data_IF_476124673784
#
_entry.id   IF_476124673784
#
_cell.length_a   1.000
_cell.length_b   1.000
_cell.length_c   1.000
_cell.angle_alpha   90.00
_cell.angle_beta   90.00
_cell.angle_gamma   90.00
#
_symmetry.space_group_name_H-M   'P 1'
#
loop_
_entity.id
_entity.type
_entity.pdbx_description
1 polymer ?
#
# COMPACT_ATOMS: atom_id res chain seq x y z
N UNK A 1 -52.95 30.54 22.40
CA UNK A 1 -51.73 29.49 23.28
C UNK A 1 -51.09 28.74 22.05
N UNK A 2 -50.28 29.13 22.20
CA UNK A 2 -49.09 28.72 21.26
C UNK A 2 -48.41 27.03 20.75
N UNK A 3 -48.55 26.18 20.39
CA UNK A 3 -47.46 25.34 20.36
C UNK A 3 -46.33 24.92 19.61
N UNK A 4 -45.41 25.43 19.95
CA UNK A 4 -44.38 24.97 19.13
C UNK A 4 -44.04 23.28 18.73
N UNK A 5 -43.95 23.26 17.19
CA UNK A 5 -43.44 22.03 16.57
C UNK A 5 -42.26 21.78 16.71
N UNK A 6 -41.96 21.66 17.58
CA UNK A 6 -39.90 21.00 17.31
C UNK A 6 -39.66 20.03 16.89
N UNK A 7 -39.29 20.67 15.43
CA UNK A 7 -38.95 19.64 14.00
C UNK A 7 -37.06 19.35 14.50
N UNK A 8 -37.03 18.20 14.80
CA UNK A 8 -35.58 17.53 14.78
C UNK A 8 -34.78 17.04 13.34
N UNK A 9 -34.14 18.37 12.95
CA UNK A 9 -33.36 18.08 12.00
C UNK A 9 -32.29 17.00 12.39
N UNK A 10 -32.47 15.73 12.03
CA UNK A 10 -31.21 14.68 12.27
C UNK A 10 -30.56 14.66 11.03
N UNK A 11 -29.18 15.73 11.54
CA UNK A 11 -28.03 16.10 10.42
C UNK A 11 -27.60 14.36 10.46
N UNK A 12 -27.46 13.66 9.49
CA UNK A 12 -26.83 12.05 8.97
C UNK A 12 -25.92 12.75 8.65
N UNK A 13 -24.74 13.00 9.62
CA UNK A 13 -23.09 12.65 9.53
C UNK A 13 -22.67 11.66 8.60
N UNK A 14 -22.94 11.80 7.33
CA UNK A 14 -22.30 10.86 6.19
C UNK A 14 -20.79 11.14 6.59
N UNK A 15 -19.92 10.16 7.80
CA UNK A 15 -19.14 10.07 7.25
C UNK A 15 -18.24 9.58 6.75
N UNK A 16 -17.15 10.26 5.55
CA UNK A 16 -16.58 9.55 4.73
C UNK A 16 -16.08 8.16 5.28
N UNK A 17 -16.13 7.22 4.89
CA UNK A 17 -15.43 5.68 4.86
C UNK A 17 -14.70 6.20 4.31
N UNK A 18 -13.41 6.21 4.58
CA UNK A 18 -11.76 6.29 4.02
C UNK A 18 -11.96 5.38 3.23
N UNK A 19 -12.40 4.60 1.90
CA UNK A 19 -12.26 3.90 1.25
C UNK A 19 -10.87 3.78 0.69
N UNK A 20 -9.94 2.86 0.86
CA UNK A 20 -8.64 3.14 0.71
C UNK A 20 -8.88 3.05 -0.93
N UNK A 21 -8.12 3.82 -1.36
CA UNK A 21 -7.96 3.71 -2.96
C UNK A 21 -7.61 1.75 -3.68
N UNK A 22 -7.76 1.38 -4.25
CA UNK A 22 -7.05 0.14 -4.71
C UNK A 22 -6.33 0.47 -5.42
N UNK A 23 -4.79 -0.16 -4.72
CA UNK A 23 -3.48 0.60 -5.98
C UNK A 23 -3.83 -0.25 -6.85
N UNK A 24 -3.57 0.81 -8.54
CA UNK A 24 -3.46 -0.21 -9.66
C UNK A 24 -2.32 0.29 -10.26
N UNK A 25 -1.74 -0.44 -11.56
CA UNK A 25 -0.55 -0.45 -12.41
C UNK A 25 -0.76 1.41 -13.03
N UNK A 26 0.52 2.12 -12.58
CA UNK A 26 0.46 3.15 -13.14
C UNK A 26 0.57 4.06 -11.93
N UNK A 27 -0.05 3.80 -10.61
CA UNK A 27 -0.05 4.24 -9.40
C UNK A 27 1.26 5.19 -9.03
N UNK A 28 1.04 5.93 -8.39
CA UNK A 28 2.40 6.43 -7.37
C UNK A 28 1.64 6.05 -6.05
N UNK A 29 2.69 5.40 -5.38
CA UNK A 29 2.23 4.53 -3.87
C UNK A 29 3.90 5.18 -2.90
N UNK A 30 3.08 5.20 -1.50
CA UNK A 30 4.02 5.70 -0.36
C UNK A 30 3.96 4.59 0.35
N UNK A 31 5.50 3.82 0.85
CA UNK A 31 5.70 2.98 1.33
C UNK A 31 5.44 3.11 2.74
N UNK A 32 4.26 2.57 3.42
CA UNK A 32 3.81 3.14 5.15
C UNK A 32 4.87 3.08 6.03
N UNK A 33 5.22 1.43 5.98
CA UNK A 33 6.26 0.97 7.26
C UNK A 33 7.43 0.36 6.36
N UNK A 34 8.64 0.30 7.08
CA UNK A 34 9.82 -0.48 6.46
C UNK A 34 9.80 -2.12 5.45
N UNK A 35 9.64 -2.66 5.17
CA UNK A 35 9.33 -3.46 4.64
C UNK A 35 10.72 -4.21 3.48
N UNK A 36 10.56 -5.36 2.86
CA UNK A 36 11.37 -6.15 2.46
C UNK A 36 10.93 -6.35 0.88
N UNK A 37 11.59 -5.45 0.02
CA UNK A 37 11.46 -6.28 -1.42
C UNK A 37 12.18 -6.84 -2.06
N UNK A 38 12.04 -8.01 -2.83
CA UNK A 38 12.73 -8.78 -3.61
C UNK A 38 12.90 -8.71 -4.99
N UNK A 39 13.77 -8.78 -6.23
CA UNK A 39 13.88 -8.61 -7.53
C UNK A 39 12.86 -9.87 -8.02
N UNK A 40 12.52 -10.55 -7.51
CA UNK A 40 11.64 -11.85 -7.78
C UNK A 40 10.36 -12.38 -7.01
N UNK A 41 9.32 -12.10 -7.69
CA UNK A 41 7.92 -12.62 -7.40
C UNK A 41 7.94 -14.01 -6.32
N UNK A 42 8.68 -14.87 -7.26
CA UNK A 42 8.44 -15.74 -6.53
C UNK A 42 9.67 -16.03 -5.12
N UNK A 43 10.28 -14.98 -4.65
CA UNK A 43 11.22 -15.34 -3.30
C UNK A 43 10.40 -14.41 -2.75
N UNK A 44 9.76 -13.11 -2.96
CA UNK A 44 8.83 -12.41 -2.12
C UNK A 44 7.92 -13.46 -1.59
N UNK A 45 7.13 -14.22 -2.33
CA UNK A 45 6.32 -15.39 -1.75
C UNK A 45 6.64 -16.06 -0.85
N UNK A 46 7.78 -16.68 -1.18
CA UNK A 46 8.84 -17.66 -0.49
C UNK A 46 8.54 -16.54 1.11
N UNK A 47 9.38 -15.67 1.25
CA UNK A 47 10.07 -14.71 2.51
C UNK A 47 8.23 -14.67 3.21
N UNK A 48 7.15 -14.09 2.34
CA UNK A 48 5.99 -14.02 2.73
C UNK A 48 5.30 -15.56 3.34
N UNK A 49 5.63 -16.32 2.80
CA UNK A 49 5.13 -17.74 3.06
C UNK A 49 6.04 -18.01 4.49
N UNK A 50 7.21 -17.99 4.58
CA UNK A 50 8.13 -18.07 5.63
C UNK A 50 7.49 -17.35 7.18
N UNK A 51 7.31 -15.72 6.75
CA UNK A 51 6.99 -14.77 7.51
C UNK A 51 5.53 -14.76 8.28
N UNK A 52 4.83 -15.22 7.26
CA UNK A 52 3.25 -14.72 7.87
C UNK A 52 2.43 -15.99 7.85
N UNK A 53 2.90 -17.28 7.29
CA UNK A 53 2.45 -18.52 7.63
C UNK A 53 3.20 -19.25 8.42
N UNK A 54 4.16 -19.18 8.06
CA UNK A 54 4.99 -20.24 8.75
C UNK A 54 5.49 -19.89 10.51
N UNK A 55 5.39 -18.30 10.45
CA UNK A 55 5.94 -17.55 11.97
C UNK A 55 7.16 -17.38 12.17
N UNK A 56 8.04 -17.81 11.15
CA UNK A 56 9.73 -17.98 10.92
C UNK A 56 10.15 -17.21 10.52
N UNK A 57 10.56 -15.49 11.07
CA UNK A 57 10.88 -14.78 11.14
C UNK A 57 12.57 -14.86 10.47
N UNK A 58 13.28 -15.41 11.95
CA UNK A 58 14.71 -15.92 11.54
C UNK A 58 14.97 -16.50 9.53
N UNK A 59 13.83 -17.50 9.47
CA UNK A 59 14.40 -18.06 8.38
C UNK A 59 14.02 -17.15 6.91
N UNK A 60 12.46 -16.44 7.33
CA UNK A 60 12.30 -15.45 6.37
C UNK A 60 13.16 -14.17 6.01
N UNK A 61 14.32 -13.82 6.44
CA UNK A 61 15.09 -12.97 6.95
C UNK A 61 16.58 -13.63 5.85
N UNK A 62 16.87 -14.91 6.55
CA UNK A 62 18.22 -15.57 6.28
C UNK A 62 17.57 -15.49 4.32
N UNK A 63 16.48 -16.06 4.38
CA UNK A 63 16.05 -16.32 2.64
C UNK A 63 15.86 -15.13 1.94
N UNK A 64 15.48 -14.16 2.71
CA UNK A 64 15.37 -12.91 1.46
C UNK A 64 17.12 -11.89 1.71
N UNK A 65 18.37 -12.44 2.69
CA UNK A 65 19.21 -11.95 2.33
C UNK A 65 19.92 -12.80 1.48
N UNK A 66 19.49 -14.21 1.07
CA UNK A 66 20.72 -15.19 0.21
C UNK A 66 20.07 -14.89 -1.56
N UNK A 67 18.91 -13.81 -1.70
CA UNK A 67 18.29 -13.47 -2.61
C UNK A 67 17.88 -12.41 -3.31
N UNK A 68 18.85 -11.66 -1.99
CA UNK A 68 19.20 -9.85 -2.37
C UNK A 68 17.93 -9.66 -2.56
N UNK A 69 17.27 -9.76 -1.62
CA UNK A 69 15.95 -8.76 -1.40
C UNK A 69 16.41 -7.68 -0.40
N UNK A 70 16.09 -6.26 -0.44
CA UNK A 70 16.37 -5.14 0.19
C UNK A 70 15.45 -4.73 0.83
N UNK A 71 15.79 -4.23 2.48
CA UNK A 71 15.11 -3.46 3.08
C UNK A 71 14.40 -2.12 2.31
N UNK A 72 13.15 -1.56 2.16
CA UNK A 72 12.72 -0.87 1.46
C UNK A 72 12.32 0.32 2.86
N UNK A 73 12.50 1.99 2.84
CA UNK A 73 12.37 2.28 3.85
C UNK A 73 10.92 2.89 4.21
N UNK A 74 10.49 3.18 4.92
CA UNK A 74 8.76 3.98 4.60
C UNK A 74 8.84 5.17 4.54
N UNK A 75 7.97 5.76 3.81
CA UNK A 75 8.20 7.14 3.51
C UNK A 75 8.70 7.36 1.86
N UNK A 76 8.97 6.08 1.45
CA UNK A 76 9.74 6.28 -0.21
C UNK A 76 8.19 5.89 -1.30
N UNK A 77 8.54 7.19 -2.10
CA UNK A 77 7.64 6.65 -3.60
C UNK A 77 7.99 6.19 -4.33
N UNK A 78 7.15 5.68 -4.81
CA UNK A 78 7.62 4.64 -5.82
C UNK A 78 6.00 4.27 -7.00
N UNK A 79 6.10 3.73 -8.34
CA UNK A 79 5.35 3.98 -9.13
C UNK A 79 5.35 2.01 -9.58
N UNK A 80 4.00 1.88 -9.24
CA UNK A 80 3.69 0.56 -9.19
C UNK A 80 3.62 0.00 -10.77
N UNK A 81 4.56 -1.20 -11.15
CA UNK A 81 4.15 -1.16 -12.48
C UNK A 81 3.86 -2.67 -12.77
N UNK A 82 3.87 -3.53 -12.01
CA UNK A 82 3.41 -5.09 -12.27
C UNK A 82 2.49 -5.68 -10.90
N UNK A 83 1.43 -6.64 -11.41
CA UNK A 83 0.65 -6.87 -9.95
C UNK A 83 0.66 -8.49 -9.95
N UNK A 84 1.37 -8.89 -8.46
CA UNK A 84 0.94 -10.33 -8.63
C UNK A 84 0.17 -10.76 -7.68
N UNK A 85 -0.98 -11.91 -8.75
CA UNK A 85 -1.83 -12.73 -8.57
C UNK A 85 -1.64 -14.08 -8.36
N UNK A 86 -2.23 -15.50 -7.68
CA UNK A 86 -3.44 -15.16 -6.59
C UNK A 86 -2.65 -15.44 -5.48
N UNK A 87 -3.41 -15.27 -4.39
CA UNK A 87 -2.79 -15.65 -2.71
C UNK A 87 -2.40 -14.52 -2.44
N UNK A 88 -1.21 -14.23 -2.41
CA UNK A 88 -0.85 -13.00 -1.78
C UNK A 88 -0.14 -11.56 -2.75
N UNK A 89 -1.14 -10.84 -2.59
CA UNK A 89 -1.17 -9.77 -3.34
C UNK A 89 0.32 -8.44 -3.14
N UNK A 90 1.19 -8.93 -3.88
CA UNK A 90 2.27 -8.58 -3.96
C UNK A 90 2.45 -7.23 -5.21
N UNK A 91 2.86 -6.31 -5.09
CA UNK A 91 3.36 -5.48 -6.53
C UNK A 91 4.28 -5.10 -6.71
N UNK A 92 4.97 -4.82 -7.79
CA UNK A 92 6.30 -4.64 -8.28
C UNK A 92 6.44 -3.36 -8.49
N UNK A 93 7.25 -2.71 -7.28
CA UNK A 93 7.31 -1.61 -6.57
C UNK A 93 8.72 -0.91 -7.75
N UNK A 94 8.83 0.26 -8.79
CA UNK A 94 9.99 0.54 -9.13
C UNK A 94 9.98 2.39 -8.82
N UNK A 95 11.18 2.46 -7.87
CA UNK A 95 11.61 3.92 -7.69
C UNK A 95 11.71 4.89 -8.80
N UNK A 96 10.81 5.95 -8.52
CA UNK A 96 10.99 6.97 -9.38
C UNK A 96 12.96 7.26 -10.03
N UNK A 97 12.66 7.56 -11.09
CA UNK A 97 14.48 7.29 -12.04
C UNK A 97 15.41 6.25 -12.27
N UNK A 98 14.96 5.02 -11.15
CA UNK A 98 16.10 3.68 -11.42
C UNK A 98 14.82 2.75 -12.36
N UNK A 99 15.67 1.63 -13.06
CA UNK A 99 14.97 0.45 -13.97
C UNK A 99 14.17 -0.46 -13.00
N UNK A 100 15.38 -0.49 -11.98
CA UNK A 100 14.66 -1.90 -11.13
C UNK A 100 13.60 -1.87 -9.97
N UNK A 101 13.07 -2.80 -10.41
CA UNK A 101 11.50 -3.08 -9.87
C UNK A 101 11.57 -4.53 -8.85
N UNK A 102 10.79 -4.13 -7.26
CA UNK A 102 11.27 -4.93 -6.27
C UNK A 102 9.40 -5.17 -5.99
N UNK A 103 9.69 -6.80 -5.71
CA UNK A 103 8.36 -6.82 -5.51
C UNK A 103 7.87 -6.98 -3.80
N UNK A 104 7.05 -6.25 -3.41
CA UNK A 104 6.47 -6.11 -1.98
C UNK A 104 4.93 -5.87 -2.08
N UNK A 105 4.98 -6.98 -0.58
CA UNK A 105 3.56 -6.56 -0.21
C UNK A 105 2.35 -5.73 -0.05
N UNK A 106 1.30 -5.39 -0.94
CA UNK A 106 0.20 -4.72 -1.28
C UNK A 106 -0.04 -3.53 0.23
N UNK A 107 -0.31 -4.80 1.03
CA UNK A 107 -0.18 -4.12 2.88
C UNK A 107 0.31 -3.11 3.26
N UNK A 108 1.46 -3.03 2.57
CA UNK A 108 2.63 -1.91 3.03
C UNK A 108 2.95 -0.98 2.07
N UNK A 109 1.29 -0.56 1.50
CA UNK A 109 1.46 0.89 0.45
C UNK A 109 0.15 1.20 0.85
N UNK A 110 0.46 2.59 0.50
CA UNK A 110 -0.88 3.85 0.34
C UNK A 110 -0.05 4.57 -0.55
N UNK A 111 -1.52 4.67 -1.58
CA UNK A 111 -1.69 5.50 -3.04
C UNK A 111 -1.68 7.25 -2.83
N UNK A 112 -0.34 7.26 -3.14
CA UNK A 112 -0.57 9.00 -3.17
C UNK A 112 -1.56 9.84 -3.82
N UNK A 113 -2.75 9.98 -3.31
CA UNK A 113 -3.55 10.63 -3.70
C UNK A 113 -3.01 11.92 -4.47
N UNK A 114 -3.77 12.13 -5.51
CA UNK A 114 -3.67 13.47 -6.47
C UNK A 114 -3.90 14.27 -5.44
N UNK A 115 -3.31 15.37 -5.27
CA UNK A 115 -3.69 16.77 -4.00
C UNK A 115 -4.47 17.16 -5.46
N UNK A 116 -5.73 17.36 -5.30
CA UNK A 116 -6.65 18.21 -5.68
C UNK A 116 -6.59 19.63 -5.83
N UNK A 117 -5.30 20.11 -6.95
CA UNK A 117 -5.00 20.95 -7.17
C UNK A 117 -6.01 21.85 -8.04
N UNK A 118 -7.18 23.04 -7.26
CA UNK A 118 -7.89 23.45 -7.68
C UNK A 118 -7.32 24.71 -7.61
N UNK A 119 -6.55 25.21 -8.65
CA UNK A 119 -6.02 26.60 -9.11
C UNK A 119 -7.34 27.90 -9.10
N UNK A 120 -8.26 27.33 -8.94
CA UNK A 120 -9.56 28.45 -8.56
C UNK A 120 -10.31 28.74 -6.69
N UNK A 121 -8.95 28.21 -5.86
CA UNK A 121 -9.72 28.22 -4.54
C UNK A 121 -9.05 29.17 -4.28
N UNK A 122 -10.09 30.79 -3.80
CA UNK A 122 -9.24 31.50 -3.43
C UNK A 122 -10.38 32.15 -2.53
#
# INVERSE_FOLDING_TARGET
MRNIAFVIVTALIVSPAMARTPVKIGDQVIVNKATLGCPKLSDMRRVLELSAIQQDEDAALKFAERQGCRQILAGTVRLVEKSGRPNIIVDCMRPIGEPDCFWIARLRLTVVEPVDYDPFRR
#
